data_IF_866412771309
#
_entry.id   IF_866412771309
#
_cell.length_a   1.000
_cell.length_b   1.000
_cell.length_c   1.000
_cell.angle_alpha   90.00
_cell.angle_beta   90.00
_cell.angle_gamma   90.00
#
_symmetry.space_group_name_H-M   'P 1'
#
loop_
_entity.id
_entity.type
_entity.pdbx_description
1 polymer ?
#
# COMPACT_ATOMS: atom_id res chain seq x y z
N UNK A 1 14.10 -2.94 15.19
CA UNK A 1 15.28 -2.82 16.26
C UNK A 1 16.77 -2.99 16.20
N UNK A 2 17.37 -3.79 15.57
CA UNK A 2 18.85 -4.36 15.52
C UNK A 2 19.08 -3.55 13.88
N UNK A 3 18.37 -3.60 13.18
CA UNK A 3 18.14 -2.75 12.10
C UNK A 3 18.37 -1.30 12.21
N UNK A 4 17.80 -0.25 13.18
CA UNK A 4 17.64 0.97 13.88
C UNK A 4 19.20 1.02 14.35
N UNK A 5 19.55 0.27 15.16
CA UNK A 5 20.85 0.49 16.02
C UNK A 5 22.13 0.14 14.98
N UNK A 6 22.13 -0.73 14.31
CA UNK A 6 22.64 -1.18 13.04
C UNK A 6 23.42 0.05 12.03
N UNK A 7 22.03 0.87 11.88
CA UNK A 7 22.23 1.41 10.76
C UNK A 7 22.27 2.85 10.84
N UNK A 8 22.31 2.98 12.17
CA UNK A 8 22.33 4.11 13.24
C UNK A 8 21.24 5.18 13.15
N UNK A 9 19.72 4.31 12.84
CA UNK A 9 18.29 5.37 11.72
C UNK A 9 17.28 5.24 12.89
N UNK A 10 17.43 6.27 13.57
CA UNK A 10 16.29 6.23 14.96
C UNK A 10 15.16 6.48 14.52
N UNK A 11 14.60 7.20 13.24
CA UNK A 11 13.44 7.37 12.47
C UNK A 11 12.69 5.53 12.42
N UNK A 12 13.57 4.95 12.33
CA UNK A 12 12.57 3.56 12.33
C UNK A 12 12.24 2.93 13.74
N UNK A 13 12.64 3.51 14.58
CA UNK A 13 11.95 3.54 15.44
C UNK A 13 10.46 3.61 15.75
N UNK A 14 9.94 5.29 15.21
CA UNK A 14 8.45 5.69 15.25
C UNK A 14 7.63 4.62 14.36
N UNK A 15 8.36 4.11 12.67
CA UNK A 15 7.63 3.61 11.97
C UNK A 15 7.59 2.08 12.86
N UNK A 16 8.28 1.36 13.25
CA UNK A 16 8.07 0.61 14.41
C UNK A 16 6.91 0.63 15.41
N UNK A 17 6.65 2.01 16.25
CA UNK A 17 5.91 1.78 16.61
C UNK A 17 4.51 1.81 16.61
N UNK A 18 4.10 2.83 15.42
CA UNK A 18 3.05 2.46 14.95
C UNK A 18 2.84 1.20 14.01
N UNK A 19 3.58 0.42 13.71
CA UNK A 19 3.40 -0.93 13.42
C UNK A 19 2.88 -1.68 14.43
N UNK A 20 3.83 -1.57 15.38
CA UNK A 20 3.51 -2.40 17.20
C UNK A 20 2.13 -2.31 17.35
N UNK A 21 1.70 -0.80 17.42
CA UNK A 21 0.54 -0.20 17.88
C UNK A 21 -0.72 -1.25 17.25
N UNK A 22 -0.96 -1.83 16.10
CA UNK A 22 -1.33 -2.71 15.47
C UNK A 22 -1.79 -3.72 16.39
N UNK A 23 -1.02 -4.75 16.89
CA UNK A 23 -0.93 -5.85 17.85
C UNK A 23 -2.10 -5.56 19.00
N UNK A 24 -2.12 -4.07 19.71
CA UNK A 24 -3.09 -3.75 20.71
C UNK A 24 -4.29 -3.13 20.66
N UNK A 25 -4.77 -2.94 18.89
CA UNK A 25 -5.81 -2.01 19.07
C UNK A 25 -5.93 -1.37 17.53
N UNK A 26 -4.83 -0.58 17.61
CA UNK A 26 -4.62 0.05 16.28
C UNK A 26 -4.36 -0.78 14.94
N UNK A 27 -5.79 -1.08 14.50
CA UNK A 27 -5.87 -1.62 13.16
C UNK A 27 -7.55 -1.85 13.01
N UNK A 28 -7.78 -2.09 11.46
CA UNK A 28 -8.89 -1.84 11.41
C UNK A 28 -10.02 -2.48 11.91
N UNK A 29 -9.87 -3.68 12.98
CA UNK A 29 -11.01 -3.81 13.35
C UNK A 29 -11.36 -3.11 15.08
N UNK A 30 -10.51 -2.37 15.53
CA UNK A 30 -10.21 -1.96 16.79
C UNK A 30 -10.13 -2.90 17.93
N UNK A 31 -9.57 -3.70 17.56
CA UNK A 31 -9.39 -5.10 18.77
C UNK A 31 -7.86 -5.60 19.03
N UNK A 32 -7.24 -5.76 19.94
CA UNK A 32 -6.28 -6.06 20.50
C UNK A 32 -5.88 -7.75 19.39
N UNK A 33 -4.61 -7.20 18.37
CA UNK A 33 -4.56 -8.48 17.78
C UNK A 33 -3.98 -9.85 18.84
N UNK A 34 -2.95 -9.53 19.46
CA UNK A 34 -2.26 -10.09 20.79
C UNK A 34 -2.87 -10.29 22.02
N UNK A 35 -3.01 -11.54 22.31
CA UNK A 35 -3.65 -11.70 23.95
C UNK A 35 -2.58 -11.91 24.82
N UNK A 36 -2.31 -10.89 25.79
CA UNK A 36 -0.88 -10.89 26.70
C UNK A 36 -1.25 -12.37 27.48
N UNK A 37 -2.27 -12.40 27.98
CA UNK A 37 -2.62 -14.20 29.30
C UNK A 37 -2.15 -15.14 28.61
N UNK A 38 -2.51 -15.39 27.52
CA UNK A 38 -2.35 -16.73 26.56
C UNK A 38 -1.01 -16.79 26.09
N UNK A 39 -0.71 -15.53 25.63
CA UNK A 39 0.52 -15.18 24.59
C UNK A 39 -0.16 -15.69 22.97
N UNK A 40 -1.50 -15.92 22.81
CA UNK A 40 -2.17 -15.97 21.75
C UNK A 40 -1.90 -14.71 20.21
N UNK A 41 -1.92 -14.97 18.45
CA UNK A 41 -2.30 -14.00 18.15
C UNK A 41 -3.61 -14.02 17.43
N UNK A 42 -4.27 -13.39 17.06
CA UNK A 42 -4.75 -13.35 15.67
C UNK A 42 -3.84 -13.63 14.43
N UNK A 43 -4.40 -14.23 13.40
CA UNK A 43 -4.17 -14.97 11.91
C UNK A 43 -4.16 -13.82 11.05
N UNK A 44 -4.96 -12.67 10.88
CA UNK A 44 -4.93 -11.41 10.34
C UNK A 44 -6.27 -10.62 10.49
N UNK A 45 -6.50 -9.99 9.84
CA UNK A 45 -7.55 -8.69 9.84
C UNK A 45 -8.26 -8.86 8.42
N UNK A 46 -9.38 -8.82 8.50
CA UNK A 46 -9.77 -8.39 6.64
C UNK A 46 -9.76 -7.07 6.45
N UNK A 47 -10.10 -6.84 5.18
CA UNK A 47 -10.51 -5.23 4.76
C UNK A 47 -11.39 -4.67 4.87
N UNK A 48 -12.18 -5.02 5.58
CA UNK A 48 -13.55 -4.92 5.79
C UNK A 48 -13.73 -4.92 7.66
N UNK A 49 -12.32 -5.47 8.33
CA UNK A 49 -12.39 -5.54 9.50
C UNK A 49 -12.74 -6.74 10.00
N UNK A 50 -13.04 -7.88 9.66
CA UNK A 50 -13.67 -9.04 10.09
C UNK A 50 -12.25 -9.56 10.64
N UNK A 51 -12.15 -9.99 11.74
CA UNK A 51 -11.09 -10.91 12.77
C UNK A 51 -10.81 -12.43 12.30
N UNK A 52 -10.00 -12.83 11.78
CA UNK A 52 -9.46 -14.40 11.56
C UNK A 52 -9.40 -14.56 12.87
N UNK A 53 -10.01 -15.86 13.79
CA UNK A 53 -9.65 -15.53 14.74
C UNK A 53 -8.46 -16.90 15.58
N UNK A 54 -8.17 -17.54 14.16
CA UNK A 54 -7.13 -18.43 13.84
C UNK A 54 -5.72 -17.83 14.43
N UNK A 55 -5.48 -19.01 15.12
CA UNK A 55 -3.79 -18.46 15.72
C UNK A 55 -2.89 -19.59 15.46
N UNK A 56 -2.30 -19.79 14.33
CA UNK A 56 -1.63 -20.52 13.30
C UNK A 56 0.01 -20.70 14.22
N UNK A 57 0.84 -21.31 13.90
CA UNK A 57 2.43 -21.38 14.39
C UNK A 57 2.72 -19.75 13.77
N UNK A 58 3.11 -19.86 12.54
CA UNK A 58 3.67 -18.39 12.01
C UNK A 58 2.71 -17.13 12.53
N UNK A 59 2.21 -16.99 12.98
CA UNK A 59 1.42 -15.69 13.25
C UNK A 59 1.45 -15.61 14.99
N UNK A 60 1.41 -16.61 15.84
CA UNK A 60 1.63 -16.78 17.04
C UNK A 60 3.63 -16.51 17.18
N UNK A 61 3.96 -17.13 16.21
CA UNK A 61 5.80 -16.67 16.81
C UNK A 61 6.27 -15.63 16.38
N UNK A 62 5.96 -14.91 14.78
CA UNK A 62 6.28 -13.64 14.67
C UNK A 62 5.87 -12.51 15.89
N UNK A 63 4.15 -12.85 16.25
CA UNK A 63 3.91 -11.98 17.45
C UNK A 63 4.78 -11.95 18.87
N UNK A 64 5.12 -13.23 19.34
CA UNK A 64 5.95 -13.23 20.38
C UNK A 64 7.46 -12.41 19.99
N UNK A 65 7.79 -13.01 19.30
CA UNK A 65 9.27 -12.20 18.51
C UNK A 65 8.72 -10.93 18.57
N UNK A 66 7.93 -10.17 18.04
CA UNK A 66 7.88 -8.87 18.22
C UNK A 66 7.61 -8.00 19.52
N UNK A 67 6.47 -9.35 20.51
CA UNK A 67 6.66 -9.16 21.90
C UNK A 67 8.18 -9.09 22.82
N UNK A 68 8.61 -9.81 22.65
CA UNK A 68 10.46 -10.02 22.66
C UNK A 68 11.13 -8.99 22.62
N UNK A 69 10.90 -8.23 21.12
CA UNK A 69 11.24 -6.93 20.87
C UNK A 69 11.30 -6.07 21.28
N UNK A 70 9.66 -5.74 21.71
CA UNK A 70 9.09 -4.76 22.46
C UNK A 70 10.14 -4.83 23.94
N UNK A 71 9.75 -5.85 24.52
CA UNK A 71 10.21 -5.88 26.23
C UNK A 71 11.44 -5.40 26.34
N UNK A 72 12.43 -6.23 24.93
CA UNK A 72 13.76 -5.48 25.38
C UNK A 72 14.15 -3.84 25.02
N UNK A 73 13.02 -3.24 24.46
CA UNK A 73 12.95 -1.50 24.41
C UNK A 73 12.25 -1.31 24.61
N UNK A 74 12.03 -0.47 25.83
CA UNK A 74 11.28 -0.27 26.81
C UNK A 74 10.29 1.13 26.43
N UNK A 75 11.26 2.24 25.84
CA UNK A 75 10.47 3.20 25.17
C UNK A 75 9.75 2.91 23.63
N UNK A 76 10.52 2.46 23.08
CA UNK A 76 9.62 1.76 22.11
C UNK A 76 8.19 0.81 22.05
N UNK A 77 8.10 -0.01 23.05
CA UNK A 77 7.26 -0.43 23.97
C UNK A 77 5.98 1.00 24.17
N UNK A 78 6.41 1.48 24.99
CA UNK A 78 5.84 2.38 25.41
C UNK A 78 5.20 3.44 24.49
N UNK A 79 5.96 4.04 23.59
CA UNK A 79 5.76 4.65 22.40
C UNK A 79 4.14 3.72 21.47
N UNK A 80 4.58 2.28 21.61
CA UNK A 80 3.46 1.44 20.46
C UNK A 80 2.19 1.09 21.95
N UNK A 81 2.33 1.09 22.62
CA UNK A 81 0.98 1.21 23.38
C UNK A 81 0.23 2.44 23.66
N UNK A 82 1.21 3.62 23.76
CA UNK A 82 0.31 4.67 23.49
C UNK A 82 -0.08 5.06 22.15
N UNK A 83 -0.42 4.13 21.54
CA UNK A 83 -1.13 3.64 20.03
C UNK A 83 -2.21 3.32 20.20
N UNK A 84 -3.56 3.39 20.28
CA UNK A 84 -4.63 2.22 20.44
C UNK A 84 -5.96 2.36 19.09
N UNK A 85 -5.60 4.01 18.09
CA UNK A 85 -6.75 3.57 17.04
C UNK A 85 -5.91 4.09 16.03
N UNK A 86 -6.09 3.63 14.91
CA UNK A 86 -6.01 4.25 13.28
C UNK A 86 -6.63 5.10 12.79
N UNK A 87 -6.21 6.52 13.29
CA UNK A 87 -7.83 7.74 12.76
C UNK A 87 -7.70 7.70 11.19
N UNK A 88 -6.40 7.42 10.42
CA UNK A 88 -6.52 7.19 8.94
C UNK A 88 -5.73 6.82 8.11
N UNK A 89 -5.62 6.36 7.08
CA UNK A 89 -4.91 5.91 6.60
C UNK A 89 -5.10 5.95 4.87
N UNK A 90 -4.13 6.59 4.48
CA UNK A 90 -3.88 6.80 2.39
C UNK A 90 -2.60 6.06 2.18
N UNK A 91 -3.03 4.82 1.11
CA UNK A 91 -2.22 4.03 0.98
C UNK A 91 -2.81 3.07 -0.46
N UNK A 92 -2.17 1.98 -0.49
CA UNK A 92 -2.54 1.17 -1.76
C UNK A 92 -4.14 1.18 -1.69
N UNK A 93 -4.47 1.15 -3.26
CA UNK A 93 -5.91 1.05 -3.54
C UNK A 93 -6.12 0.05 -4.98
N UNK A 94 -6.94 -0.41 -4.46
CA UNK A 94 -7.33 -1.87 -5.93
C UNK A 94 -7.94 -0.90 -7.15
N UNK A 95 -8.05 -0.89 -8.21
CA UNK A 95 -8.71 -0.63 -9.29
C UNK A 95 -8.76 -1.94 -10.19
N UNK A 96 -10.20 -2.09 -9.91
CA UNK A 96 -10.83 -3.41 -10.50
C UNK A 96 -10.49 -3.80 -12.06
N UNK A 97 -10.31 -4.29 -12.73
CA UNK A 97 -10.27 -4.22 -14.62
C UNK A 97 -11.87 -4.76 -14.91
N UNK A 98 -12.23 -5.29 -14.31
CA UNK A 98 -13.73 -5.59 -14.97
C UNK A 98 -14.89 -4.51 -14.45
N UNK A 99 -14.18 -3.81 -13.58
CA UNK A 99 -15.09 -2.77 -13.81
C UNK A 99 -15.39 -1.23 -14.85
N UNK A 100 -13.83 -1.98 -16.24
CA UNK A 100 -13.35 -0.88 -17.28
C UNK A 100 -14.80 -1.32 -18.10
N UNK A 101 -14.25 -0.59 -19.11
CA UNK A 101 -14.74 -0.65 -20.31
C UNK A 101 -14.12 -1.07 -21.11
N UNK A 102 -14.14 -2.44 -21.72
CA UNK A 102 -13.77 -3.56 -22.63
C UNK A 102 -13.97 -3.69 -24.27
N UNK A 103 -12.86 -3.25 -25.05
CA UNK A 103 -13.37 -3.91 -26.06
C UNK A 103 -12.34 -4.94 -26.64
N UNK A 104 -12.63 -6.04 -27.51
CA UNK A 104 -11.75 -7.13 -28.30
C UNK A 104 -11.44 -7.90 -26.83
N UNK A 105 -12.22 -8.29 -25.86
CA UNK A 105 -12.18 -9.14 -24.79
C UNK A 105 -13.22 -9.28 -23.75
N UNK A 106 -12.97 -9.81 -22.57
CA UNK A 106 -14.53 -10.08 -21.41
C UNK A 106 -14.23 -10.02 -20.07
N UNK A 107 -15.00 -9.78 -19.69
CA UNK A 107 -14.83 -9.98 -17.80
C UNK A 107 -14.81 -11.63 -17.87
N UNK A 108 -13.98 -12.49 -16.97
CA UNK A 108 -13.79 -14.42 -16.69
C UNK A 108 -14.24 -14.18 -15.39
N UNK A 109 -15.18 -14.72 -14.84
CA UNK A 109 -15.33 -15.08 -13.47
C UNK A 109 -15.05 -16.72 -13.30
N UNK A 110 -13.82 -17.11 -13.01
CA UNK A 110 -13.62 -18.78 -12.71
C UNK A 110 -14.50 -19.05 -11.50
N UNK A 111 -14.71 -20.42 -11.50
CA UNK A 111 -15.32 -20.96 -10.55
C UNK A 111 -14.25 -21.16 -9.38
N UNK A 112 -13.12 -20.69 -8.93
CA UNK A 112 -12.50 -20.36 -7.76
C UNK A 112 -11.67 -18.98 -8.12
N UNK A 113 -11.55 -18.10 -7.52
CA UNK A 113 -10.95 -17.00 -7.60
C UNK A 113 -9.42 -17.40 -7.00
N UNK A 114 -8.95 -18.62 -6.61
CA UNK A 114 -7.82 -18.81 -6.18
C UNK A 114 -7.17 -20.03 -7.01
N UNK A 115 -5.92 -19.45 -7.41
CA UNK A 115 -5.61 -19.72 -8.42
C UNK A 115 -4.30 -20.83 -8.42
N UNK A 116 -4.33 -21.21 -6.57
CA UNK A 116 -3.29 -22.34 -6.21
C UNK A 116 -2.11 -21.91 -5.84
N UNK A 117 -2.15 -20.09 -6.07
CA UNK A 117 -0.77 -19.10 -5.41
C UNK A 117 -1.64 -18.33 -5.37
N UNK A 118 -2.12 -17.29 -6.09
CA UNK A 118 -2.92 -15.66 -6.04
C UNK A 118 -4.15 -16.03 -5.72
N UNK A 119 -4.67 -14.84 -5.29
CA UNK A 119 -5.91 -14.72 -5.87
C UNK A 119 -6.85 -13.57 -6.79
N UNK A 120 -7.60 -14.04 -7.86
CA UNK A 120 -8.33 -12.73 -8.62
C UNK A 120 -8.96 -12.06 -7.44
N UNK A 121 -8.39 -10.43 -7.33
CA UNK A 121 -9.13 -9.75 -6.80
C UNK A 121 -10.55 -9.59 -7.00
N UNK A 122 -11.45 -9.22 -6.69
CA UNK A 122 -13.05 -9.41 -6.97
C UNK A 122 -13.43 -10.27 -7.17
N UNK A 123 -12.63 -11.88 -7.46
CA UNK A 123 -13.26 -13.01 -8.00
C UNK A 123 -13.52 -12.98 -9.18
N UNK A 124 -12.74 -12.26 -10.15
CA UNK A 124 -12.91 -12.06 -11.72
C UNK A 124 -11.64 -11.48 -12.58
N UNK A 125 -11.09 -11.24 -13.45
CA UNK A 125 -10.48 -10.55 -14.26
C UNK A 125 -10.62 -10.46 -15.47
N UNK A 126 -9.68 -9.06 -16.43
CA UNK A 126 -10.74 -9.06 -17.89
C UNK A 126 -9.45 -9.80 -18.55
N UNK A 127 -9.66 -10.62 -19.26
CA UNK A 127 -9.23 -11.51 -20.78
C UNK A 127 -9.39 -10.56 -22.01
N UNK A 128 -8.41 -10.01 -22.33
CA UNK A 128 -8.14 -9.44 -24.28
C UNK A 128 -7.78 -10.37 -24.75
N UNK A 129 -8.11 -9.99 -25.55
CA UNK A 129 -7.33 -10.21 -27.47
C UNK A 129 -6.24 -9.51 -27.85
N UNK A 130 -5.50 -10.35 -28.51
CA UNK A 130 -4.38 -9.28 -29.13
C UNK A 130 -5.22 -7.91 -29.69
N UNK A 131 -4.87 -6.92 -29.35
CA UNK A 131 -5.33 -5.74 -29.91
C UNK A 131 -6.28 -5.16 -29.26
N UNK A 132 -6.77 -5.98 -28.37
CA UNK A 132 -8.55 -5.60 -27.31
C UNK A 132 -7.79 -4.61 -26.20
N UNK A 133 -8.30 -3.69 -25.51
CA UNK A 133 -8.27 -2.45 -24.67
C UNK A 133 -9.19 -2.90 -23.27
N UNK A 134 -8.40 -2.80 -22.09
CA UNK A 134 -9.38 -2.19 -21.17
C UNK A 134 -9.28 -0.51 -20.70
N UNK A 135 -10.49 0.12 -20.67
CA UNK A 135 -10.39 1.61 -19.80
C UNK A 135 -10.82 1.05 -18.44
N UNK A 136 -9.84 1.31 -17.04
CA UNK A 136 -10.36 0.92 -15.70
C UNK A 136 -10.23 2.00 -15.34
N UNK A 137 -11.97 2.46 -14.85
CA UNK A 137 -11.47 3.84 -13.82
C UNK A 137 -10.73 3.51 -12.62
N UNK A 138 -10.28 4.80 -11.99
CA UNK A 138 -9.24 4.37 -10.75
C UNK A 138 -10.00 6.29 -9.97
N UNK A 139 -10.31 6.05 -8.33
CA UNK A 139 -10.83 6.91 -7.43
C UNK A 139 -9.74 8.11 -7.96
N UNK A 140 -10.54 9.27 -8.04
CA UNK A 140 -9.70 10.31 -8.17
C UNK A 140 -8.59 10.38 -6.69
N UNK A 141 -7.54 11.26 -7.11
CA UNK A 141 -6.81 11.94 -6.55
C UNK A 141 -6.27 13.10 -6.90
N UNK A 142 -6.04 14.07 -5.84
CA UNK A 142 -5.20 15.07 -5.33
C UNK A 142 -3.57 14.72 -5.76
N UNK A 143 -2.89 13.61 -5.87
CA UNK A 143 -1.50 13.73 -6.16
C UNK A 143 -1.16 12.54 -7.03
N UNK A 144 -0.20 12.45 -7.76
CA UNK A 144 0.42 11.41 -8.78
C UNK A 144 0.41 10.07 -7.88
N UNK A 145 0.53 9.45 -8.48
CA UNK A 145 0.35 7.69 -7.73
C UNK A 145 1.24 6.74 -8.67
N UNK A 146 1.62 5.87 -8.23
CA UNK A 146 3.28 4.78 -8.48
C UNK A 146 1.65 3.83 -9.05
N UNK A 147 1.66 3.41 -9.99
CA UNK A 147 0.56 2.17 -10.94
C UNK A 147 1.51 0.93 -11.02
N UNK A 148 0.73 -0.31 -10.49
CA UNK A 148 0.90 -1.34 -10.83
C UNK A 148 0.39 -2.36 -11.32
N UNK A 149 0.10 -2.32 -12.75
CA UNK A 149 -0.74 -3.10 -12.85
C UNK A 149 -0.42 -4.46 -12.96
N UNK A 150 -1.72 -5.51 -12.41
CA UNK A 150 -1.70 -6.72 -11.76
C UNK A 150 -2.14 -7.71 -13.25
N UNK A 151 -0.81 -8.68 -13.49
CA UNK A 151 -1.21 -9.54 -14.88
C UNK A 151 -0.91 -10.88 -14.71
N UNK A 152 -1.53 -11.57 -14.96
CA UNK A 152 -1.34 -13.07 -15.05
C UNK A 152 -0.27 -13.27 -16.25
N UNK A 153 1.04 -13.40 -16.35
CA UNK A 153 2.02 -13.70 -16.84
C UNK A 153 2.21 -15.02 -17.27
N UNK A 154 2.02 -15.47 -18.57
CA UNK A 154 1.75 -17.14 -18.93
C UNK A 154 3.50 -17.38 -18.97
N UNK A 155 3.53 -18.73 -18.77
CA UNK A 155 4.62 -19.62 -18.74
C UNK A 155 5.51 -19.00 -19.98
N UNK A 156 4.63 -19.46 -21.22
CA UNK A 156 5.51 -19.43 -22.46
C UNK A 156 5.29 -17.63 -23.07
N UNK A 157 6.12 -17.42 -23.55
CA UNK A 157 6.81 -16.46 -24.11
C UNK A 157 5.61 -15.65 -25.08
N UNK A 158 5.08 -14.47 -24.41
CA UNK A 158 3.91 -13.62 -25.55
C UNK A 158 4.86 -11.94 -25.13
N UNK A 159 3.64 -11.27 -26.04
CA UNK A 159 3.73 -10.04 -26.24
C UNK A 159 3.94 -9.16 -24.97
N UNK A 160 3.28 -8.01 -25.08
CA UNK A 160 3.13 -6.97 -24.21
C UNK A 160 2.08 -5.98 -24.10
N UNK A 161 1.23 -5.44 -22.78
CA UNK A 161 0.58 -5.00 -22.74
C UNK A 161 1.05 -3.64 -22.62
N UNK A 162 0.30 -2.61 -23.56
CA UNK A 162 0.79 -1.04 -23.27
C UNK A 162 -0.18 -0.42 -22.00
N UNK A 163 0.71 0.52 -21.23
CA UNK A 163 -0.50 1.03 -20.71
C UNK A 163 -0.61 2.95 -20.57
N UNK A 164 -1.44 3.39 -20.71
CA UNK A 164 -1.20 5.09 -20.56
C UNK A 164 -2.90 5.74 -20.10
N UNK A 165 -2.93 6.74 -19.74
CA UNK A 165 -3.66 7.85 -19.16
C UNK A 165 -3.86 9.01 -19.79
N UNK A 166 -5.23 8.98 -20.26
CA UNK A 166 -5.25 10.42 -21.52
C UNK A 166 -4.55 10.22 -22.50
N UNK A 167 -3.29 11.42 -22.92
CA UNK A 167 -2.00 11.08 -23.78
C UNK A 167 -1.23 10.83 -23.72
N UNK A 168 -1.09 10.49 -22.32
CA UNK A 168 0.30 10.25 -21.28
C UNK A 168 0.73 8.81 -21.41
N UNK A 169 1.83 8.07 -21.85
CA UNK A 169 2.02 6.62 -21.91
C UNK A 169 3.02 6.47 -20.28
N UNK A 170 2.58 5.64 -19.44
CA UNK A 170 2.96 4.96 -18.68
C UNK A 170 3.43 4.14 -17.97
N UNK A 171 3.73 2.79 -19.39
CA UNK A 171 4.59 1.92 -19.10
C UNK A 171 4.00 0.64 -19.78
N UNK A 172 4.85 -0.02 -20.21
CA UNK A 172 3.94 -1.67 -20.20
C UNK A 172 4.36 -2.94 -19.55
N UNK A 173 3.63 -3.92 -19.52
CA UNK A 173 3.73 -5.07 -18.88
C UNK A 173 3.59 -6.54 -19.81
N UNK A 174 4.96 -7.34 -19.36
CA UNK A 174 4.93 -8.61 -19.98
C UNK A 174 3.49 -9.39 -19.90
N UNK A 175 3.05 -9.81 -21.02
CA UNK A 175 1.92 -10.68 -21.00
C UNK A 175 2.25 -12.46 -20.72
N UNK A 176 3.72 -12.74 -20.80
CA UNK A 176 4.21 -14.13 -20.70
C UNK A 176 5.50 -14.25 -20.70
N UNK A 177 5.93 -15.26 -20.47
CA UNK A 177 7.47 -15.45 -20.31
C UNK A 177 7.85 -15.27 -18.55
N UNK A 178 6.83 -16.08 -17.71
CA UNK A 178 6.95 -16.11 -16.55
C UNK A 178 7.96 -17.65 -16.60
N UNK A 179 8.71 -18.72 -17.37
CA UNK A 179 9.30 -19.60 -16.97
C UNK A 179 8.20 -21.16 -16.92
N UNK A 180 8.60 -21.77 -16.73
CA UNK A 180 8.30 -23.36 -16.73
C UNK A 180 7.26 -22.92 -15.24
N UNK A 181 6.74 -23.83 -14.70
CA UNK A 181 5.48 -23.63 -14.21
C UNK A 181 6.09 -24.47 -12.67
N UNK A 182 6.38 -24.32 -11.15
CA UNK A 182 7.03 -24.45 -10.27
C UNK A 182 6.31 -25.76 -9.48
N UNK A 183 5.97 -26.16 -8.60
CA UNK A 183 5.18 -27.06 -7.55
C UNK A 183 4.27 -26.63 -7.59
N UNK A 184 3.85 -25.36 -7.82
CA UNK A 184 2.58 -24.42 -7.69
C UNK A 184 1.69 -25.35 -9.29
N UNK A 185 0.23 -25.22 -8.49
CA UNK A 185 -0.78 -25.76 -9.48
C UNK A 185 -1.32 -24.57 -10.46
N UNK A 186 -0.74 -23.28 -10.62
CA UNK A 186 -0.88 -22.11 -11.11
C UNK A 186 -0.48 -21.99 -12.69
N UNK A 187 -0.68 -21.65 -13.59
CA UNK A 187 -0.35 -21.73 -14.61
C UNK A 187 0.34 -20.63 -15.24
N UNK A 188 1.17 -20.13 -14.48
CA UNK A 188 1.61 -18.64 -14.64
C UNK A 188 2.15 -17.98 -13.32
N UNK A 189 2.28 -16.57 -13.49
CA UNK A 189 2.49 -15.74 -12.51
C UNK A 189 1.63 -14.63 -12.16
N UNK A 190 0.62 -14.54 -11.55
CA UNK A 190 -0.02 -13.32 -11.31
C UNK A 190 1.01 -12.25 -10.08
N UNK A 191 1.18 -10.92 -11.00
CA UNK A 191 1.86 -10.45 -10.30
C UNK A 191 1.81 -8.54 -10.83
N UNK A 192 1.92 -7.76 -9.34
CA UNK A 192 2.13 -6.11 -9.82
C UNK A 192 3.22 -6.06 -10.34
N UNK A 193 3.03 -5.56 -11.51
CA UNK A 193 4.12 -4.97 -12.52
C UNK A 193 4.66 -3.33 -11.92
N UNK A 194 5.37 -2.99 -12.07
CA UNK A 194 5.79 -1.67 -12.32
C UNK A 194 5.61 -1.02 -13.41
N UNK A 195 5.19 0.42 -13.94
CA UNK A 195 5.27 1.17 -14.89
C UNK A 195 6.20 2.12 -14.40
N UNK A 196 6.70 2.49 -15.92
CA UNK A 196 7.74 3.40 -15.96
C UNK A 196 7.53 4.79 -15.17
N UNK A 197 6.26 5.34 -15.32
CA UNK A 197 5.63 6.82 -14.83
C UNK A 197 4.49 6.39 -14.14
N UNK A 198 4.74 7.81 -13.17
CA UNK A 198 3.35 7.76 -12.42
C UNK A 198 1.89 8.15 -13.05
N UNK A 199 1.02 7.64 -12.55
CA UNK A 199 -0.07 8.02 -13.00
C UNK A 199 -0.24 9.84 -12.20
N UNK A 200 -0.36 10.21 -13.10
CA UNK A 200 -1.00 11.74 -12.50
C UNK A 200 -1.86 12.38 -11.90
N UNK A 201 -1.90 13.14 -11.02
CA UNK A 201 -2.67 13.77 -9.85
C UNK A 201 -4.39 13.58 -10.75
N UNK A 202 -5.57 13.85 -10.32
CA UNK A 202 -6.84 14.28 -11.07
C UNK A 202 -6.54 13.25 -12.34
N UNK A 203 -5.76 12.06 -12.63
CA UNK A 203 -6.66 10.88 -13.52
C UNK A 203 -7.57 10.46 -12.86
N UNK A 204 -8.53 9.84 -13.99
CA UNK A 204 -9.73 9.25 -13.65
C UNK A 204 -9.41 7.89 -14.25
N UNK A 205 -8.76 7.69 -15.38
CA UNK A 205 -8.68 6.05 -15.92
C UNK A 205 -7.14 5.69 -15.96
N UNK A 206 -6.91 4.68 -16.10
CA UNK A 206 -5.77 3.50 -16.83
C UNK A 206 -5.96 2.94 -17.62
N UNK A 207 -5.66 2.99 -19.26
CA UNK A 207 -5.91 2.26 -20.49
C UNK A 207 -4.78 1.07 -20.41
N UNK A 208 -5.13 0.47 -20.42
CA UNK A 208 -4.48 -1.24 -21.33
C UNK A 208 -4.60 -1.36 -22.79
N UNK A 209 -3.92 -1.47 -23.41
CA UNK A 209 -3.92 -1.87 -24.86
C UNK A 209 -2.61 -3.08 -25.07
N UNK A 210 -3.69 -4.32 -24.91
CA UNK A 210 -2.92 -4.89 -25.38
C UNK A 210 -2.02 -6.00 -26.61
N UNK A 211 -0.71 -5.95 -26.25
CA UNK A 211 -0.16 -6.70 -27.63
C UNK A 211 -0.33 -8.26 -27.86
N UNK A 212 -0.97 -8.86 -27.34
CA UNK A 212 -0.99 -10.40 -27.28
C UNK A 212 -2.28 -10.78 -26.38
N UNK A 213 -2.99 -11.81 -26.46
CA UNK A 213 -3.83 -12.28 -25.29
C UNK A 213 -3.12 -11.99 -23.91
N UNK A 214 -3.95 -11.36 -23.20
CA UNK A 214 -3.61 -11.42 -21.80
C UNK A 214 -5.10 -11.43 -21.00
N UNK A 215 -4.59 -11.72 -19.82
CA UNK A 215 -5.61 -11.79 -18.53
C UNK A 215 -4.74 -10.47 -17.38
N UNK A 216 -5.89 -9.94 -16.91
CA UNK A 216 -5.59 -8.40 -16.05
C UNK A 216 -6.45 -8.36 -14.84
N UNK A 217 -5.93 -8.47 -13.80
CA UNK A 217 -6.68 -8.36 -12.77
C UNK A 217 -7.24 -7.29 -12.06
N UNK A 218 -6.29 -6.05 -12.49
CA UNK A 218 -6.59 -4.95 -11.82
C UNK A 218 -4.87 -4.04 -12.24
N UNK A 219 -5.45 -2.91 -11.30
CA UNK A 219 -3.86 -1.81 -10.76
C UNK A 219 -4.09 -1.66 -9.66
N UNK A 220 -3.31 -1.95 -9.22
CA UNK A 220 -2.69 -1.67 -7.36
C UNK A 220 -2.15 0.11 -7.44
N UNK A 221 -2.86 0.64 -6.96
CA UNK A 221 -2.24 2.36 -7.04
C UNK A 221 -1.74 2.35 -5.70
N UNK A 222 -0.47 3.38 -5.90
CA UNK A 222 0.06 4.02 -4.60
C UNK A 222 0.04 5.22 -4.20
N UNK A 223 -0.20 5.95 -3.84
CA UNK A 223 0.29 7.25 -3.43
C UNK A 223 1.75 7.84 -3.54
N UNK A 224 1.96 8.78 -4.04
CA UNK A 224 3.35 8.82 -3.82
C UNK A 224 3.63 9.75 -2.61
N UNK A 225 2.82 9.80 -1.88
CA UNK A 225 3.03 9.95 0.02
C UNK A 225 2.03 9.52 0.60
N UNK A 226 2.32 7.99 0.71
CA UNK A 226 1.41 7.04 1.57
C UNK A 226 1.36 7.89 3.31
N UNK A 227 0.21 7.70 4.17
CA UNK A 227 -0.09 8.01 5.35
C UNK A 227 -0.76 7.18 6.19
N UNK A 228 -0.30 7.33 7.07
CA UNK A 228 -0.82 6.61 8.37
C UNK A 228 -1.22 7.54 9.15
N UNK A 229 -2.30 7.92 9.71
CA UNK A 229 -2.53 8.98 10.83
C UNK A 229 -3.24 7.77 12.38
N UNK A 230 -2.44 8.23 13.62
CA UNK A 230 -3.07 7.40 14.72
C UNK A 230 -2.85 8.56 15.87
N UNK A 231 -3.74 7.84 16.90
CA UNK A 231 -4.07 8.82 18.56
C UNK A 231 -3.85 7.54 19.31
N UNK A 232 -3.79 8.42 20.74
CA UNK A 232 -3.73 7.33 21.79
C UNK A 232 -3.27 8.62 23.32
N UNK A 233 -2.99 7.60 23.87
CA UNK A 233 -2.44 8.21 25.49
C UNK A 233 -1.36 9.16 24.66
N UNK A 234 -0.41 8.49 23.79
CA UNK A 234 0.60 9.09 23.36
C UNK A 234 0.43 10.21 22.76
N UNK A 235 -0.74 10.55 22.30
CA UNK A 235 -1.27 11.92 21.38
C UNK A 235 -1.56 11.80 20.00
N UNK A 236 -1.85 12.25 19.06
CA UNK A 236 -1.91 12.10 18.01
C UNK A 236 -0.53 12.51 17.33
N UNK A 237 -0.25 11.15 15.75
CA UNK A 237 0.74 11.76 15.02
C UNK A 237 0.61 10.84 13.51
N UNK A 238 1.53 11.66 12.68
CA UNK A 238 1.14 11.10 11.93
C UNK A 238 2.35 10.72 10.75
N UNK A 239 2.41 9.33 9.98
CA UNK A 239 3.36 9.15 9.77
C UNK A 239 3.55 9.34 8.34
N UNK A 240 3.85 10.00 7.60
CA UNK A 240 4.00 10.43 5.96
C UNK A 240 5.26 9.25 5.34
N UNK A 241 5.18 8.83 4.56
CA UNK A 241 5.74 7.66 3.82
C UNK A 241 5.99 7.78 2.14
N UNK A 242 7.58 8.71 1.88
CA UNK A 242 7.26 8.56 0.07
C UNK A 242 8.02 7.78 -0.51
N UNK A 243 7.40 7.34 -1.69
CA UNK A 243 7.74 6.89 -2.97
C UNK A 243 7.64 7.55 -3.99
N UNK A 244 7.88 8.68 -4.29
CA UNK A 244 8.34 9.13 -5.03
C UNK A 244 9.79 9.11 -5.57
N UNK A 245 10.37 9.40 -7.22
CA UNK A 245 11.60 9.58 -7.58
C UNK A 245 11.96 10.59 -7.25
N UNK A 246 11.34 11.86 -7.11
CA UNK A 246 11.88 13.06 -7.00
C UNK A 246 11.15 13.80 -5.71
N UNK A 247 11.53 14.98 -5.14
CA UNK A 247 11.01 15.97 -4.87
C UNK A 247 9.33 16.38 -4.89
N UNK A 248 8.86 15.98 -4.06
CA UNK A 248 6.86 16.54 -4.35
C UNK A 248 6.80 17.54 -2.43
N UNK A 249 5.94 18.61 -3.13
CA UNK A 249 5.58 19.00 -1.60
C UNK A 249 3.84 18.58 -1.43
N UNK A 250 4.15 18.45 0.10
CA UNK A 250 2.56 18.08 0.80
C UNK A 250 2.43 19.23 1.44
N UNK A 251 1.28 19.57 1.45
CA UNK A 251 0.56 20.65 2.45
C UNK A 251 0.45 20.08 3.55
N UNK A 252 0.48 20.00 4.68
CA UNK A 252 -0.06 19.51 5.67
C UNK A 252 -0.87 20.70 6.71
N UNK A 253 -2.03 20.41 6.88
CA UNK A 253 -3.07 21.86 7.37
C UNK A 253 -3.15 21.54 8.81
N UNK A 254 -2.53 22.19 9.84
CA UNK A 254 -2.28 22.55 11.32
C UNK A 254 -3.59 22.82 11.66
N UNK A 255 -4.16 22.19 12.01
CA UNK A 255 -5.37 22.67 13.21
C UNK A 255 -4.91 23.75 14.07
N UNK A 256 -5.82 24.77 14.33
CA UNK A 256 -5.73 26.01 14.72
C UNK A 256 -5.98 25.39 16.74
N UNK A 257 -4.34 26.22 17.50
CA UNK A 257 -3.93 25.61 18.66
C UNK A 257 -3.07 24.41 18.94
N UNK A 258 -2.67 23.75 18.05
CA UNK A 258 -1.64 22.88 17.62
C UNK A 258 -0.46 23.85 17.38
N UNK A 259 0.75 22.67 17.89
CA UNK A 259 1.80 22.74 17.45
C UNK A 259 2.44 21.85 16.87
N UNK A 260 2.76 22.11 15.43
CA UNK A 260 3.83 20.81 14.56
C UNK A 260 4.79 20.90 15.19
N UNK A 261 5.40 19.71 15.60
CA UNK A 261 6.79 19.53 15.41
C UNK A 261 7.14 18.17 14.45
N UNK A 262 7.91 18.29 13.79
CA UNK A 262 8.03 17.37 12.43
C UNK A 262 9.53 16.80 12.75
N UNK A 263 9.78 15.70 11.95
CA UNK A 263 11.26 15.02 11.87
C UNK A 263 11.18 14.45 10.19
N UNK A 264 12.48 14.56 10.00
CA UNK A 264 12.11 13.94 8.26
C UNK A 264 13.59 12.84 8.31
N UNK A 265 13.22 11.77 7.91
CA UNK A 265 14.46 10.41 7.61
C UNK A 265 14.82 10.58 6.24
N UNK A 266 15.99 10.36 5.62
CA UNK A 266 15.96 9.64 4.09
C UNK A 266 15.84 8.23 4.31
N UNK A 267 16.07 7.94 2.49
CA UNK A 267 15.36 6.18 2.58
C UNK A 267 16.63 5.28 3.65
N UNK A 268 17.78 5.94 4.28
CA UNK A 268 18.55 5.01 5.05
C UNK A 268 17.67 4.76 6.95
N UNK A 269 16.77 5.82 7.01
CA UNK A 269 15.90 6.45 7.92
C UNK A 269 17.19 7.33 8.75
N UNK A 270 17.94 7.73 8.21
CA UNK A 270 18.85 8.91 8.74
C UNK A 270 18.16 10.09 8.86
N UNK A 271 18.45 10.72 9.99
CA UNK A 271 17.48 12.23 10.23
C UNK A 271 18.37 13.50 8.90
N UNK A 272 17.31 14.06 8.08
CA UNK A 272 17.62 15.07 7.32
C UNK A 272 17.43 16.43 8.24
N UNK A 273 18.55 17.47 8.09
CA UNK A 273 18.41 18.71 8.25
C UNK A 273 17.45 19.56 8.08
N UNK A 274 16.39 19.87 8.48
CA UNK A 274 15.00 20.97 7.85
C UNK A 274 15.51 21.89 7.71
N UNK A 275 15.40 21.91 6.36
CA UNK A 275 15.17 23.23 5.48
C UNK A 275 13.82 23.80 6.49
N UNK A 276 14.46 25.42 7.42
CA UNK A 276 13.13 26.33 7.85
C UNK A 276 11.95 25.94 7.72
N UNK A 277 11.36 25.40 8.62
CA UNK A 277 10.20 25.93 8.82
C UNK A 277 9.49 27.42 8.28
N UNK A 278 8.88 27.34 7.34
CA UNK A 278 7.65 28.47 7.12
C UNK A 278 6.99 28.60 7.67
N UNK A 279 6.63 28.88 9.25
CA UNK A 279 5.45 29.41 9.61
C UNK A 279 4.82 30.33 8.13
N UNK A 280 3.42 30.03 7.78
CA UNK A 280 2.50 30.53 7.04
C UNK A 280 1.77 31.23 7.64
N UNK A 281 2.39 32.17 8.44
CA UNK A 281 1.21 33.18 8.76
C UNK A 281 -0.09 33.78 7.94
N UNK A 282 -1.15 33.19 7.64
CA UNK A 282 -1.86 33.94 7.49
C UNK A 282 -2.30 35.15 8.50
N UNK A 283 -1.81 36.34 8.17
CA UNK A 283 -2.26 37.85 8.70
C UNK A 283 -3.91 37.92 8.27
N UNK A 284 -4.70 38.45 8.90
CA UNK A 284 -6.35 38.70 8.36
C UNK A 284 -6.11 40.05 7.60
N UNK A 285 -6.69 39.95 6.05
CA UNK A 285 -7.16 40.71 5.26
C UNK A 285 -8.47 41.05 5.72
N UNK A 286 -8.60 42.84 5.70
CA UNK A 286 -9.62 43.88 6.39
C UNK A 286 -10.59 43.26 5.50
N UNK A 287 -12.09 43.80 6.59
CA UNK A 287 -13.33 43.99 6.46
C UNK A 287 -13.19 45.35 6.45
N UNK A 288 -14.42 45.90 5.33
CA UNK A 288 -14.38 47.54 5.55
C UNK A 288 -14.20 48.36 6.22
#
# INVERSE_FOLDING_TARGET
MATAKAADAPGLLDVAAVAAGWYFGANRSGKPAYNPATGTAIDGIETDGRVNPNSGAESTIHTLLSMLALDANPELKAKALGISTTVGTDGLKVAEAESGTITGGAVVKPASAWTGEANWSGGAYVALNAGGTVKIPVPASDQARNAYPIVNQRPEAAGTTSWSSGSTFLGSTPDGGAGEQGITAAPGKLFPFSLDRALPAGADSVVAKAGSDVSIDGVLLQPQISSVSVSGSGGTSTLYISAATGSIDRKVDMPQGFHLNQQAFDASGQPIKQARTRTGQTSPAESP
#
